data_IF_218661426618
#
_entry.id   IF_218661426618
#
_cell.length_a   1.000
_cell.length_b   1.000
_cell.length_c   1.000
_cell.angle_alpha   90.00
_cell.angle_beta   90.00
_cell.angle_gamma   90.00
#
_symmetry.space_group_name_H-M   'P 1'
#
loop_
_entity.id
_entity.type
_entity.pdbx_description
1 polymer ?
#
# COMPACT_ATOMS: atom_id res chain seq x y z
N UNK A 1 -27.01 30.98 -22.64
CA UNK A 1 -26.91 29.14 -22.38
C UNK A 1 -25.91 28.86 -23.39
N UNK A 2 -25.20 28.13 -23.28
CA UNK A 2 -24.03 27.22 -23.95
C UNK A 2 -23.41 26.31 -22.79
N UNK A 3 -24.46 25.11 -22.66
CA UNK A 3 -23.44 23.75 -21.80
C UNK A 3 -22.66 22.97 -22.19
N UNK A 4 -21.31 23.41 -22.06
CA UNK A 4 -20.41 22.11 -22.61
C UNK A 4 -20.55 21.16 -21.59
N UNK A 5 -21.14 19.80 -22.16
CA UNK A 5 -20.71 18.76 -22.17
C UNK A 5 -19.50 18.26 -21.55
N UNK A 6 -18.90 18.41 -20.62
CA UNK A 6 -17.53 17.71 -20.43
C UNK A 6 -17.78 16.13 -20.53
N UNK A 7 -17.33 15.33 -21.44
CA UNK A 7 -17.42 13.86 -21.80
C UNK A 7 -15.81 13.33 -21.39
N UNK A 8 -16.40 12.55 -20.08
CA UNK A 8 -15.52 11.80 -18.95
C UNK A 8 -14.93 10.60 -20.11
N UNK A 9 -13.51 10.57 -20.48
CA UNK A 9 -12.76 9.70 -21.29
C UNK A 9 -12.23 8.61 -20.03
N UNK A 10 -12.79 7.41 -19.85
CA UNK A 10 -12.19 6.73 -18.81
C UNK A 10 -10.80 5.70 -19.90
N UNK A 11 -9.77 5.68 -19.07
CA UNK A 11 -8.74 4.80 -19.66
C UNK A 11 -8.84 3.94 -20.10
N UNK A 12 -8.84 3.80 -21.37
CA UNK A 12 -8.69 2.17 -22.16
C UNK A 12 -7.80 0.72 -21.28
N UNK A 13 -8.18 0.01 -21.22
CA UNK A 13 -6.98 -1.18 -20.51
C UNK A 13 -5.97 -1.36 -21.92
N UNK A 14 -4.66 -1.10 -21.50
CA UNK A 14 -3.45 -1.34 -22.67
C UNK A 14 -3.31 -2.86 -22.75
N UNK A 15 -3.83 -3.08 -23.92
CA UNK A 15 -3.52 -4.86 -24.62
C UNK A 15 -2.03 -4.44 -24.86
N UNK A 16 -1.31 -6.02 -24.42
CA UNK A 16 0.11 -6.16 -24.70
C UNK A 16 0.78 -6.62 -23.55
N UNK A 17 0.59 -7.56 -22.97
CA UNK A 17 1.77 -8.03 -22.25
C UNK A 17 1.23 -9.52 -21.91
N UNK A 18 1.19 -10.60 -22.67
CA UNK A 18 0.99 -11.99 -21.52
C UNK A 18 1.40 -12.00 -20.66
N UNK A 19 0.14 -12.12 -19.70
CA UNK A 19 0.61 -12.14 -18.10
C UNK A 19 0.19 -13.52 -18.11
N UNK A 20 0.50 -14.39 -17.69
CA UNK A 20 0.21 -15.35 -16.97
C UNK A 20 -0.25 -15.34 -15.34
N UNK A 21 -1.23 -14.60 -15.32
CA UNK A 21 -1.83 -14.40 -13.89
C UNK A 21 -2.80 -15.21 -14.01
N UNK A 22 -2.28 -16.24 -12.88
CA UNK A 22 -3.09 -17.64 -12.32
C UNK A 22 -4.57 -17.23 -12.18
N UNK A 23 -5.45 -18.12 -12.79
CA UNK A 23 -6.38 -18.48 -12.60
C UNK A 23 -7.13 -18.03 -10.73
N UNK A 24 -7.43 -16.89 -10.53
CA UNK A 24 -7.96 -16.80 -9.26
C UNK A 24 -7.82 -17.18 -8.17
N UNK A 25 -7.20 -15.98 -7.22
CA UNK A 25 -7.25 -16.38 -5.73
C UNK A 25 -8.56 -17.32 -4.64
N UNK A 26 -8.31 -18.37 -3.67
CA UNK A 26 -7.37 -17.89 -2.77
C UNK A 26 -5.92 -18.83 -3.38
N UNK A 27 -5.03 -18.63 -3.06
CA UNK A 27 -3.69 -19.46 -3.02
C UNK A 27 -3.97 -20.47 -2.42
N UNK A 28 -3.86 -21.26 -3.63
CA UNK A 28 -4.30 -22.89 -3.25
C UNK A 28 -3.31 -23.48 -2.99
N UNK A 29 -1.63 -22.91 -2.93
CA UNK A 29 -0.57 -23.86 -2.71
C UNK A 29 0.21 -22.89 -1.83
N UNK A 30 0.86 -24.03 -0.72
CA UNK A 30 1.81 -23.34 0.33
C UNK A 30 2.99 -23.07 -0.58
N UNK A 31 3.69 -21.77 -0.39
CA UNK A 31 4.93 -21.98 -0.99
C UNK A 31 6.11 -22.12 -0.31
N UNK A 32 7.55 -22.57 -0.84
CA UNK A 32 8.45 -22.97 -0.33
C UNK A 32 8.77 -21.76 0.92
N UNK A 33 8.92 -22.50 2.25
CA UNK A 33 9.79 -21.77 3.32
C UNK A 33 11.02 -21.19 3.24
N UNK A 34 11.38 -20.10 2.71
CA UNK A 34 12.60 -19.64 2.47
C UNK A 34 12.79 -18.20 3.37
N UNK A 35 12.39 -17.78 4.16
CA UNK A 35 12.40 -16.43 4.91
C UNK A 35 11.94 -16.88 6.28
N UNK A 36 11.39 -18.28 6.40
CA UNK A 36 11.12 -18.41 8.13
C UNK A 36 9.93 -17.10 8.48
N UNK A 37 9.91 -17.07 9.80
CA UNK A 37 8.90 -16.28 10.25
C UNK A 37 8.08 -15.35 9.81
N UNK A 38 9.23 -14.47 8.83
CA UNK A 38 8.59 -12.94 8.46
C UNK A 38 7.77 -13.47 7.20
N UNK A 39 8.02 -14.60 6.42
CA UNK A 39 6.93 -15.24 5.28
C UNK A 39 6.24 -15.96 6.08
N UNK A 40 6.09 -16.43 7.30
CA UNK A 40 4.58 -17.04 8.38
C UNK A 40 4.14 -15.58 8.69
N UNK A 41 4.27 -14.70 8.69
CA UNK A 41 3.85 -13.73 9.40
C UNK A 41 2.65 -12.88 7.87
N UNK A 42 3.64 -12.88 6.77
CA UNK A 42 2.90 -12.52 5.46
C UNK A 42 1.73 -13.58 4.95
N UNK A 43 2.24 -15.09 5.44
CA UNK A 43 1.17 -16.03 5.09
C UNK A 43 0.09 -15.83 5.53
N UNK A 44 0.20 -15.56 6.78
CA UNK A 44 -0.89 -15.32 7.51
C UNK A 44 -1.83 -14.30 7.11
N UNK A 45 -1.34 -12.63 6.54
CA UNK A 45 -1.80 -12.03 6.21
C UNK A 45 -2.53 -11.72 4.81
N UNK A 46 -1.76 -12.33 3.94
CA UNK A 46 -2.41 -12.98 2.52
C UNK A 46 -4.03 -13.67 3.26
N UNK A 47 -3.56 -14.75 3.72
CA UNK A 47 -4.99 -15.17 4.04
C UNK A 47 -6.17 -14.26 4.99
N UNK A 48 -5.66 -12.96 5.80
CA UNK A 48 -6.25 -12.37 5.79
C UNK A 48 -7.60 -11.69 5.11
N UNK A 49 -6.88 -11.28 3.86
CA UNK A 49 -7.41 -10.55 2.80
C UNK A 49 -8.01 -11.45 1.74
N UNK A 50 -7.63 -12.49 1.69
CA UNK A 50 -8.11 -13.83 1.08
C UNK A 50 -9.70 -14.68 1.70
N UNK A 51 -9.59 -14.93 2.86
CA UNK A 51 -10.18 -15.21 3.38
C UNK A 51 -11.44 -14.74 4.89
N UNK A 52 -12.77 -14.30 4.34
CA UNK A 52 -13.33 -13.31 5.24
C UNK A 52 -13.68 -14.23 6.76
N UNK A 53 -13.98 -15.44 6.74
CA UNK A 53 -14.01 -16.48 7.92
C UNK A 53 -12.34 -16.41 9.01
N UNK A 54 -11.39 -16.44 8.61
CA UNK A 54 -10.33 -16.37 9.03
C UNK A 54 -10.53 -15.70 10.27
N UNK A 55 -10.35 -16.62 11.17
CA UNK A 55 -10.93 -16.12 12.77
C UNK A 55 -9.29 -15.61 13.55
N UNK A 56 -8.70 -15.79 13.04
CA UNK A 56 -6.86 -15.72 13.40
C UNK A 56 -6.51 -13.59 12.95
N UNK A 57 -7.68 -13.22 12.21
CA UNK A 57 -7.63 -11.88 12.01
C UNK A 57 -8.46 -11.19 12.83
N UNK A 58 -8.12 -10.05 13.83
CA UNK A 58 -8.56 -9.49 14.65
C UNK A 58 -8.85 -8.23 14.31
N UNK A 59 -8.49 -7.58 13.11
CA UNK A 59 -8.79 -6.06 12.87
C UNK A 59 -10.00 -6.02 12.54
N UNK A 60 -10.56 -5.23 13.76
CA UNK A 60 -12.00 -4.34 13.28
C UNK A 60 -11.66 -3.04 12.57
N UNK A 61 -12.62 -3.06 11.91
CA UNK A 61 -13.03 -1.70 10.66
C UNK A 61 -12.86 -0.61 11.80
N UNK A 62 -12.34 0.70 11.53
CA UNK A 62 -11.87 1.62 11.85
C UNK A 62 -13.15 2.72 11.47
N UNK A 63 -13.63 3.60 12.64
CA UNK A 63 -14.80 4.57 12.25
C UNK A 63 -13.67 6.31 12.13
N UNK A 64 -12.68 6.17 12.64
CA UNK A 64 -11.68 7.28 12.74
C UNK A 64 -12.24 8.28 11.22
N UNK A 65 -12.70 9.66 11.62
CA UNK A 65 -12.94 10.61 10.30
C UNK A 65 -11.67 11.67 10.82
N UNK A 66 -11.49 12.43 10.02
CA UNK A 66 -10.23 13.72 9.63
C UNK A 66 -11.45 14.57 11.23
N UNK A 67 -12.34 14.22 10.84
CA UNK A 67 -13.06 15.54 11.67
C UNK A 67 -12.85 14.73 13.54
N UNK A 68 -13.16 13.30 14.24
CA UNK A 68 -11.75 13.20 15.05
C UNK A 68 -10.30 13.29 15.19
N UNK A 69 -10.02 13.68 14.36
CA UNK A 69 -8.79 13.61 14.13
C UNK A 69 -8.41 15.14 14.72
N UNK A 70 -9.27 16.26 14.10
CA UNK A 70 -8.85 17.25 14.68
C UNK A 70 -9.44 17.41 15.67
N UNK A 71 -10.69 17.25 16.72
CA UNK A 71 -11.60 17.11 17.57
C UNK A 71 -10.23 16.55 19.10
N UNK A 72 -9.25 15.43 18.28
CA UNK A 72 -8.36 14.81 19.39
C UNK A 72 -7.03 15.98 19.42
N UNK A 73 -6.78 17.24 18.67
CA UNK A 73 -5.81 18.05 18.63
C UNK A 73 -5.06 17.65 17.52
N UNK A 74 -5.24 17.03 16.60
CA UNK A 74 -3.75 16.68 15.61
C UNK A 74 -4.11 18.12 14.56
N UNK A 75 -2.92 18.24 14.49
CA UNK A 75 -2.58 19.20 12.76
C UNK A 75 -2.86 18.23 11.77
N UNK A 76 -3.78 18.62 10.92
CA UNK A 76 -3.89 18.40 9.46
C UNK A 76 -4.05 19.57 8.80
N UNK A 77 -3.66 19.41 7.63
CA UNK A 77 -3.28 20.37 6.52
C UNK A 77 -2.98 19.75 5.08
N UNK A 78 -3.86 20.26 4.99
CA UNK A 78 -4.78 19.29 3.04
C UNK A 78 -3.85 20.50 2.34
N UNK A 79 -3.48 20.39 1.55
CA UNK A 79 -2.92 21.19 -0.30
C UNK A 79 -3.44 20.04 -1.24
N UNK A 80 -3.55 20.91 -2.38
CA UNK A 80 -3.21 20.27 -3.80
C UNK A 80 -1.74 20.13 -4.26
N UNK A 81 -1.55 18.85 -4.55
CA UNK A 81 -0.01 18.60 -5.05
C UNK A 81 -0.09 17.86 -6.20
N UNK A 82 0.91 17.96 -7.03
CA UNK A 82 1.19 16.56 -7.85
C UNK A 82 1.83 15.76 -7.65
N UNK A 83 2.20 14.31 -8.21
CA UNK A 83 3.02 13.12 -7.85
C UNK A 83 4.30 13.78 -7.98
N UNK A 84 4.83 12.96 -6.60
CA UNK A 84 5.86 12.91 -6.28
C UNK A 84 7.13 12.82 -7.02
N UNK A 85 8.38 13.04 -7.51
CA UNK A 85 8.79 12.91 -8.45
C UNK A 85 9.84 11.14 -8.58
N UNK A 86 9.82 10.95 -7.27
CA UNK A 86 10.34 9.44 -6.93
C UNK A 86 9.29 8.41 -7.42
N UNK A 87 8.56 8.53 -7.55
CA UNK A 87 7.02 7.44 -8.12
C UNK A 87 6.46 8.18 -9.53
N UNK A 88 6.61 9.46 -9.48
CA UNK A 88 6.02 9.56 -11.06
C UNK A 88 6.14 8.83 -12.05
N UNK A 89 7.17 8.37 -12.72
CA UNK A 89 7.63 7.51 -14.00
C UNK A 89 6.51 6.29 -13.57
N UNK A 90 6.40 5.26 -12.32
CA UNK A 90 5.94 4.58 -12.28
C UNK A 90 4.20 4.78 -12.23
N UNK A 91 4.33 5.92 -11.57
CA UNK A 91 2.56 6.27 -11.50
C UNK A 91 1.80 6.46 -12.88
N UNK A 92 2.80 7.11 -13.75
CA UNK A 92 2.35 7.91 -15.24
C UNK A 92 2.13 6.46 -16.41
N UNK A 93 2.87 5.41 -15.93
CA UNK A 93 2.80 4.70 -16.74
C UNK A 93 1.73 3.67 -16.18
N UNK A 94 0.96 4.18 -15.43
CA UNK A 94 -0.27 3.06 -14.71
C UNK A 94 -1.74 4.12 -14.99
N UNK A 95 -1.30 5.52 -15.94
CA UNK A 95 -2.14 6.09 -16.50
C UNK A 95 -2.53 7.47 -15.79
N UNK A 96 -2.15 7.43 -14.05
CA UNK A 96 -2.35 8.81 -13.47
C UNK A 96 -1.72 9.76 -14.37
N UNK A 97 -2.59 10.95 -14.43
CA UNK A 97 -1.56 12.63 -14.42
C UNK A 97 -1.21 13.08 -13.30
N UNK A 98 -0.15 13.64 -14.20
CA UNK A 98 1.11 14.84 -13.52
C UNK A 98 0.02 16.10 -13.33
N UNK A 99 -1.13 16.11 -12.65
CA UNK A 99 -1.75 17.14 -12.38
C UNK A 99 -1.97 17.76 -11.41
N UNK A 100 -2.02 19.10 -10.37
CA UNK A 100 -1.98 19.16 -8.92
C UNK A 100 -4.04 19.33 -8.63
N UNK A 101 -4.23 18.02 -8.87
CA UNK A 101 -5.89 17.38 -8.64
C UNK A 101 -5.25 16.99 -6.99
N UNK A 102 -4.18 16.23 -6.86
CA UNK A 102 -4.41 15.49 -5.66
C UNK A 102 -4.32 15.31 -3.98
N UNK A 103 -4.49 15.20 -3.26
CA UNK A 103 -4.74 16.25 -1.63
C UNK A 103 -4.07 15.46 -1.23
N UNK A 104 -2.35 16.13 -0.70
CA UNK A 104 -1.57 15.88 -0.08
C UNK A 104 -1.82 16.77 1.50
N UNK A 105 -1.93 15.64 2.66
CA UNK A 105 -2.38 15.71 3.52
C UNK A 105 -1.10 15.55 4.20
N UNK A 106 -0.89 16.83 5.58
CA UNK A 106 0.12 16.06 6.39
C UNK A 106 -0.81 15.98 7.86
N UNK A 107 -0.54 15.14 8.69
CA UNK A 107 -1.09 14.94 9.87
C UNK A 107 -0.46 14.67 10.59
N UNK A 108 -0.25 15.68 12.04
CA UNK A 108 0.87 15.46 12.91
C UNK A 108 0.34 15.49 14.21
N UNK A 109 0.89 15.30 15.15
CA UNK A 109 0.39 14.91 16.72
C UNK A 109 1.67 14.99 17.40
N UNK A 110 2.13 14.97 18.24
CA UNK A 110 3.24 14.99 19.85
C UNK A 110 2.59 13.84 20.26
N UNK A 111 3.28 12.72 20.75
CA UNK A 111 3.12 11.43 21.40
C UNK A 111 2.85 12.02 22.86
N UNK A 112 1.91 11.11 23.14
CA UNK A 112 1.55 11.43 24.44
C UNK A 112 1.84 10.90 25.95
N UNK A 113 2.69 9.48 25.18
CA UNK A 113 3.62 8.18 25.78
C UNK A 113 4.20 8.23 27.24
N UNK A 114 4.79 7.55 27.72
CA UNK A 114 5.95 7.36 28.52
C UNK A 114 7.53 8.44 28.78
N UNK A 115 7.86 8.59 29.56
CA UNK A 115 8.91 9.10 29.43
C UNK A 115 9.97 8.71 28.84
N UNK A 116 10.92 9.73 27.82
CA UNK A 116 11.73 9.37 26.56
C UNK A 116 10.68 9.36 25.05
N UNK A 117 9.44 8.59 24.82
CA UNK A 117 9.24 9.20 23.77
C UNK A 117 7.47 10.82 23.72
N UNK A 118 7.19 11.05 24.58
CA UNK A 118 6.65 12.04 25.18
C UNK A 118 7.44 13.64 24.56
N UNK A 119 6.37 14.04 23.22
CA UNK A 119 6.73 14.74 22.56
C UNK A 119 7.63 14.77 21.36
N UNK A 120 7.89 13.30 21.13
CA UNK A 120 8.41 12.88 19.80
C UNK A 120 6.86 12.95 18.88
N UNK A 121 7.47 13.57 17.71
CA UNK A 121 6.28 13.83 16.44
C UNK A 121 5.34 12.14 15.98
N UNK A 122 4.08 12.31 16.05
CA UNK A 122 3.79 11.29 15.13
C UNK A 122 3.56 11.79 13.41
N UNK A 123 3.99 11.50 12.23
CA UNK A 123 3.73 12.32 11.40
C UNK A 123 2.99 11.09 9.87
N UNK A 124 2.02 11.54 9.47
CA UNK A 124 1.69 10.78 8.08
C UNK A 124 1.46 12.07 7.49
N UNK A 125 2.45 11.68 6.14
CA UNK A 125 2.71 13.16 5.06
C UNK A 125 1.93 11.35 3.82
N UNK A 126 0.52 12.22 3.64
CA UNK A 126 -0.08 10.96 2.22
C UNK A 126 -0.71 11.70 1.27
N UNK A 127 -0.89 11.95 0.11
CA UNK A 127 -1.33 11.64 -0.83
C UNK A 127 -2.52 10.80 -1.51
N UNK A 128 -3.41 11.73 -1.60
CA UNK A 128 -4.54 10.54 -2.22
C UNK A 128 -5.20 11.73 -3.35
N UNK A 129 -5.68 10.10 -4.15
CA UNK A 129 -6.99 10.59 -5.52
C UNK A 129 -7.47 9.47 -5.77
N UNK A 130 -8.17 9.58 -6.55
CA UNK A 130 -9.03 8.26 -7.03
C UNK A 130 -7.99 7.42 -7.54
N UNK A 131 -8.20 6.22 -6.99
CA UNK A 131 -7.36 4.64 -7.29
C UNK A 131 -6.19 4.80 -7.03
N UNK A 132 -5.51 6.12 -6.13
CA UNK A 132 -3.87 6.40 -5.64
C UNK A 132 -3.77 6.65 -4.06
N UNK A 133 -2.92 5.58 -3.61
CA UNK A 133 -2.49 6.72 -2.31
C UNK A 133 -0.61 6.51 -2.62
N UNK A 134 -0.39 7.66 -1.76
CA UNK A 134 1.02 8.09 -1.79
C UNK A 134 1.49 8.03 -0.45
N UNK A 135 2.35 7.46 0.44
CA UNK A 135 2.79 7.83 1.69
C UNK A 135 4.26 8.34 1.59
N UNK A 136 4.42 9.32 1.72
CA UNK A 136 5.87 9.57 1.91
C UNK A 136 6.36 9.91 3.22
N UNK A 137 5.40 9.81 4.79
CA UNK A 137 5.63 9.63 5.50
C UNK A 137 4.50 8.48 6.79
N UNK A 138 5.24 8.23 7.36
CA UNK A 138 4.65 7.11 7.69
C UNK A 138 4.91 6.68 9.53
N UNK A 139 5.63 8.02 10.28
CA UNK A 139 6.23 7.68 11.54
C UNK A 139 4.91 7.69 12.73
N UNK A 140 5.25 6.75 13.46
CA UNK A 140 4.08 6.52 14.65
C UNK A 140 4.91 6.00 15.91
N UNK A 141 4.65 6.87 17.05
CA UNK A 141 5.13 6.79 18.06
C UNK A 141 3.95 5.92 18.96
N UNK A 142 2.72 6.30 19.27
CA UNK A 142 1.43 6.35 19.86
C UNK A 142 0.32 6.36 18.34
N UNK A 143 -0.85 6.91 19.07
CA UNK A 143 -2.02 7.05 18.72
C UNK A 143 -3.02 6.41 17.40
N UNK A 144 -3.32 6.60 16.65
CA UNK A 144 -4.02 5.94 15.58
C UNK A 144 -3.31 5.06 14.21
N UNK A 145 -3.44 3.98 14.06
CA UNK A 145 -2.63 3.01 12.97
C UNK A 145 -2.57 3.72 11.71
N UNK A 146 -1.60 3.81 10.52
CA UNK A 146 -1.07 4.06 9.37
C UNK A 146 -2.94 3.70 8.73
N UNK A 147 -3.15 2.55 8.84
CA UNK A 147 -4.08 2.63 8.02
C UNK A 147 -5.62 2.96 8.61
N UNK A 148 -5.85 3.63 9.56
CA UNK A 148 -6.62 4.41 10.00
C UNK A 148 -6.67 6.01 9.55
N UNK A 149 -5.46 6.11 9.87
CA UNK A 149 -5.42 7.62 9.32
C UNK A 149 -5.41 7.38 7.26
N UNK A 150 -4.92 6.64 6.91
CA UNK A 150 -5.07 6.28 5.69
C UNK A 150 -6.58 6.45 4.74
N UNK A 151 -7.50 5.67 5.97
CA UNK A 151 -8.34 5.42 5.64
C UNK A 151 -9.44 6.84 5.49
N UNK A 152 -9.44 7.31 6.60
CA UNK A 152 -9.89 8.58 6.53
C UNK A 152 -10.12 9.46 5.54
N UNK A 153 -8.37 9.71 5.11
CA UNK A 153 -8.20 10.51 3.96
C UNK A 153 -8.82 10.11 3.08
N UNK A 154 -9.20 8.97 2.63
CA UNK A 154 -9.52 8.18 1.71
C UNK A 154 -10.99 8.03 1.64
N UNK A 155 -11.44 8.41 2.87
CA UNK A 155 -12.81 9.07 2.94
C UNK A 155 -13.41 10.41 2.21
N UNK A 156 -12.40 11.25 2.61
CA UNK A 156 -12.38 12.83 2.07
C UNK A 156 -12.43 12.99 0.48
N UNK A 157 -12.28 11.90 -0.24
CA UNK A 157 -12.05 11.99 -1.65
C UNK A 157 -13.40 11.52 -1.80
N UNK A 158 -14.12 10.84 -1.21
CA UNK A 158 -15.20 10.24 -1.51
C UNK A 158 -15.61 8.73 -2.08
N UNK A 159 -14.23 8.40 -2.56
CA UNK A 159 -14.52 7.45 -3.08
C UNK A 159 -13.31 5.92 -2.88
N UNK A 160 -13.16 6.12 -1.24
CA UNK A 160 -12.35 4.48 -0.39
C UNK A 160 -11.88 3.78 -1.53
N UNK A 161 -13.18 2.62 -2.07
CA UNK A 161 -13.25 1.72 -2.53
C UNK A 161 -12.47 2.11 -4.11
N UNK A 162 -12.01 3.24 -4.92
CA UNK A 162 -11.57 3.31 -6.16
C UNK A 162 -9.72 2.65 -5.92
N UNK A 163 -9.53 2.41 -4.84
CA UNK A 163 -7.56 2.09 -4.47
C UNK A 163 -7.37 1.12 -5.30
N UNK A 164 -6.30 1.55 -5.75
CA UNK A 164 -6.10 0.02 -6.86
C UNK A 164 -4.03 -0.33 -6.76
N UNK A 165 -3.59 1.47 -6.50
CA UNK A 165 -2.23 1.68 -6.25
C UNK A 165 -1.93 1.85 -4.63
N UNK A 166 -1.36 1.72 -4.35
CA UNK A 166 -0.41 2.16 -2.71
C UNK A 166 0.53 1.97 -2.88
N UNK A 167 1.59 3.37 -3.05
CA UNK A 167 3.15 3.65 -2.68
C UNK A 167 3.67 4.16 -1.47
N UNK A 168 4.82 3.44 -0.90
CA UNK A 168 5.22 4.25 0.11
C UNK A 168 7.08 4.63 -0.23
N UNK A 169 7.31 5.76 0.14
CA UNK A 169 8.43 6.71 -0.41
C UNK A 169 9.49 6.52 0.20
N UNK A 170 10.64 6.33 -0.19
CA UNK A 170 12.09 6.80 1.23
C UNK A 170 11.83 5.78 2.24
N UNK A 171 11.99 4.24 2.22
CA UNK A 171 11.52 3.51 3.25
C UNK A 171 12.92 3.61 3.83
N UNK A 172 12.41 4.08 5.38
CA UNK A 172 13.72 4.57 6.57
C UNK A 172 13.62 3.59 7.54
N UNK A 173 12.24 2.42 7.71
CA UNK A 173 11.83 1.39 8.00
C UNK A 173 12.88 0.64 8.08
N UNK A 174 13.90 0.27 8.99
CA UNK A 174 15.07 -0.47 9.10
C UNK A 174 15.05 -1.77 8.87
N UNK A 175 13.55 -2.52 9.52
CA UNK A 175 13.15 -3.99 9.39
C UNK A 175 12.71 -4.24 7.86
N UNK A 176 11.61 -3.40 6.74
CA UNK A 176 11.31 -3.55 5.77
C UNK A 176 12.52 -3.26 4.56
N UNK A 177 13.06 -2.64 4.92
CA UNK A 177 14.63 -1.69 4.36
C UNK A 177 16.02 -3.15 4.42
N UNK A 178 16.40 -3.64 5.81
CA UNK A 178 16.94 -4.84 5.79
C UNK A 178 16.66 -5.76 5.04
N UNK A 179 15.49 -6.50 5.11
CA UNK A 179 14.55 -7.40 4.07
C UNK A 179 14.48 -7.35 3.12
N UNK A 180 14.12 -6.23 2.29
CA UNK A 180 14.90 -6.17 1.07
C UNK A 180 16.07 -5.90 0.56
N UNK A 181 16.98 -5.00 1.09
CA UNK A 181 17.99 -5.14 0.30
C UNK A 181 18.88 -5.94 0.90
N UNK A 182 18.85 -6.95 2.17
CA UNK A 182 19.75 -7.77 2.35
C UNK A 182 19.69 -9.17 2.09
N UNK A 183 18.11 -9.50 2.39
CA UNK A 183 17.63 -10.94 2.11
C UNK A 183 16.97 -11.02 0.92
N UNK A 184 16.11 -10.06 0.13
CA UNK A 184 15.52 -10.24 -1.51
C UNK A 184 16.36 -10.09 -2.41
N UNK A 185 17.08 -9.26 -2.40
CA UNK A 185 18.07 -8.36 -3.34
C UNK A 185 19.61 -9.14 -2.85
N UNK A 186 19.50 -10.39 -2.65
CA UNK A 186 20.90 -11.35 -2.36
C UNK A 186 21.45 -12.19 -3.44
N UNK A 187 22.54 -12.55 -3.18
CA UNK A 187 22.88 -13.62 -4.41
C UNK A 187 22.31 -14.68 -3.87
N UNK A 188 21.76 -15.14 -3.08
CA UNK A 188 20.75 -16.22 -2.78
C UNK A 188 19.39 -16.54 -3.80
N UNK A 189 18.83 -15.07 -4.05
CA UNK A 189 17.93 -15.04 -5.11
C UNK A 189 18.46 -14.65 -6.79
N UNK A 190 19.78 -14.44 -6.98
CA UNK A 190 20.51 -14.40 -8.03
C UNK A 190 20.43 -12.31 -8.20
N UNK A 191 20.26 -11.85 -6.81
CA UNK A 191 20.19 -10.41 -7.21
C UNK A 191 20.98 -10.28 -5.91
N UNK A 192 21.40 -8.04 -6.31
CA UNK A 192 22.11 -7.35 -5.43
C UNK A 192 21.33 -6.22 -5.46
N UNK A 193 21.68 -5.83 -4.33
CA UNK A 193 21.50 -4.34 -3.62
C UNK A 193 22.65 -3.03 -3.78
N UNK A 194 22.35 -2.24 -4.40
CA UNK A 194 21.19 -1.89 -5.53
C UNK A 194 21.18 -2.60 -6.71
N UNK A 195 20.27 -2.50 -7.34
CA UNK A 195 19.86 -3.24 -8.08
C UNK A 195 20.84 -2.74 -9.22
N UNK A 196 21.54 -3.63 -10.40
CA UNK A 196 21.98 -3.64 -11.46
C UNK A 196 21.32 -2.81 -12.45
N UNK A 197 19.98 -3.75 -12.66
CA UNK A 197 18.90 -2.86 -12.95
C UNK A 197 17.73 -1.80 -12.67
N UNK A 198 18.03 -0.97 -13.04
CA UNK A 198 16.96 0.01 -12.24
C UNK A 198 15.64 -0.15 -13.00
N UNK A 199 15.08 -0.99 -13.66
CA UNK A 199 14.10 -1.64 -14.10
C UNK A 199 13.52 -2.11 -12.37
N UNK A 200 11.82 -1.43 -12.25
CA UNK A 200 11.55 -2.22 -10.86
C UNK A 200 11.15 -3.56 -10.70
N UNK A 201 11.41 -4.15 -10.05
CA UNK A 201 11.06 -5.64 -9.69
C UNK A 201 10.09 -5.92 -9.10
N UNK A 202 8.97 -7.09 -9.85
CA UNK A 202 7.94 -7.48 -9.32
C UNK A 202 8.41 -8.79 -8.52
N UNK A 203 7.40 -8.43 -7.84
CA UNK A 203 6.92 -10.12 -6.66
C UNK A 203 5.50 -10.39 -6.61
N UNK A 204 5.87 -11.12 -7.75
CA UNK A 204 4.88 -11.93 -7.73
C UNK A 204 3.53 -12.92 -6.76
N UNK A 205 2.45 -12.43 -7.03
CA UNK A 205 1.48 -13.45 -5.83
C UNK A 205 2.05 -14.35 -5.18
N UNK A 206 1.68 -14.17 -4.36
CA UNK A 206 1.54 -16.07 -3.46
C UNK A 206 3.10 -16.97 -3.68
N UNK A 207 4.35 -15.85 -3.89
CA UNK A 207 5.71 -16.54 -3.95
C UNK A 207 6.46 -16.07 -2.30
N UNK A 208 7.29 -16.83 -2.17
CA UNK A 208 8.53 -16.48 -0.86
C UNK A 208 8.41 -15.53 -0.49
N UNK A 209 8.82 -14.67 -1.40
CA UNK A 209 9.81 -13.20 -1.71
C UNK A 209 8.22 -12.46 -1.56
N UNK A 210 7.38 -12.51 -2.08
CA UNK A 210 5.52 -11.98 -1.41
C UNK A 210 4.99 -12.08 -0.54
N UNK A 211 5.16 -13.09 0.22
CA UNK A 211 5.03 -13.29 1.53
C UNK A 211 6.05 -12.74 2.22
N UNK A 212 6.85 -13.06 2.39
CA UNK A 212 8.58 -12.10 2.92
C UNK A 212 7.63 -10.72 3.05
N UNK A 213 7.70 -10.01 1.97
CA UNK A 213 7.67 -8.61 1.53
C UNK A 213 5.81 -8.03 2.49
N UNK A 214 5.13 -9.09 2.51
CA UNK A 214 3.83 -8.59 3.34
C UNK A 214 4.25 -8.81 5.02
N UNK A 215 5.24 -9.85 5.28
CA UNK A 215 5.86 -10.16 6.54
C UNK A 215 6.36 -8.72 7.17
N UNK A 216 6.47 -8.10 6.41
CA UNK A 216 7.66 -6.79 6.71
C UNK A 216 6.77 -5.77 7.67
N UNK A 217 6.77 -4.34 7.77
CA UNK A 217 6.49 -3.49 8.80
C UNK A 217 5.18 -3.13 7.90
N UNK A 218 5.87 -2.27 6.39
CA UNK A 218 5.23 -1.80 5.37
C UNK A 218 4.76 -2.10 4.70
N UNK A 219 4.71 -3.75 4.27
CA UNK A 219 3.73 -5.04 3.99
C UNK A 219 2.85 -4.64 5.18
N UNK A 220 2.99 -5.67 6.20
CA UNK A 220 1.69 -4.92 6.80
C UNK A 220 0.35 -3.92 7.48
N UNK A 221 1.35 -2.82 7.08
CA UNK A 221 0.31 -1.48 6.81
C UNK A 221 0.06 -1.78 5.66
N UNK A 222 0.31 -2.12 4.33
CA UNK A 222 -0.70 -2.26 3.04
C UNK A 222 -1.95 -3.75 3.33
N UNK A 223 -1.49 -4.40 3.87
CA UNK A 223 -2.68 -5.47 4.31
C UNK A 223 -3.53 -5.13 4.88
N UNK A 224 -3.36 -3.86 6.15
CA UNK A 224 -3.82 -3.21 6.86
C UNK A 224 -4.94 -2.15 6.24
N UNK A 225 -3.97 -1.37 5.46
CA UNK A 225 -5.00 -0.45 4.53
C UNK A 225 -6.02 -1.27 3.61
N UNK A 226 -5.88 -2.21 2.83
CA UNK A 226 -6.63 -3.06 2.21
C UNK A 226 -8.18 -3.65 3.13
N UNK A 227 -7.39 -4.11 4.45
CA UNK A 227 -9.01 -4.43 5.20
C UNK A 227 -9.52 -2.89 5.78
N UNK A 228 -9.22 -2.21 6.03
CA UNK A 228 -9.96 -0.90 6.20
C UNK A 228 -10.72 -0.69 5.42
N UNK A 229 -10.12 -0.89 4.06
CA UNK A 229 -10.65 0.23 2.76
C UNK A 229 -11.89 -0.81 2.40
N UNK A 230 -11.60 -2.24 2.30
CA UNK A 230 -12.53 -3.31 1.54
C UNK A 230 -13.38 -4.05 2.54
N UNK A 231 -14.30 -4.36 2.14
CA UNK A 231 -14.40 -5.67 2.95
C UNK A 231 -13.11 -7.12 2.96
N UNK A 232 -13.76 -8.04 4.03
CA UNK A 232 -12.47 -8.95 3.56
C UNK A 232 -13.39 -10.24 2.49
N UNK A 233 -12.12 -10.68 1.86
CA UNK A 233 -12.47 -11.49 0.69
C UNK A 233 -13.02 -11.24 -0.37
N UNK A 234 -12.53 -9.63 -0.80
CA UNK A 234 -13.13 -8.98 -2.08
C UNK A 234 -12.07 -8.37 -2.79
N UNK A 235 -11.03 -7.95 -1.90
CA UNK A 235 -9.80 -7.41 -2.56
C UNK A 235 -8.31 -8.45 -1.46
N UNK A 236 -7.29 -7.90 -2.55
CA UNK A 236 -6.36 -8.87 -2.45
C UNK A 236 -4.81 -7.83 -3.17
N UNK A 237 -3.64 -7.95 -2.22
CA UNK A 237 -2.54 -7.51 -3.22
C UNK A 237 -1.77 -8.69 -4.27
N UNK A 238 -2.22 -7.95 -5.19
CA UNK A 238 -1.84 -9.05 -6.38
C UNK A 238 -0.68 -8.33 -7.04
N UNK A 239 0.09 -7.89 -6.82
CA UNK A 239 1.58 -7.66 -6.86
C UNK A 239 1.90 -6.71 -5.90
N UNK A 240 3.78 -7.04 -5.34
CA UNK A 240 4.56 -6.22 -4.71
C UNK A 240 5.68 -5.97 -6.02
N UNK A 241 5.82 -4.35 -5.91
CA UNK A 241 6.82 -4.08 -6.86
C UNK A 241 8.08 -3.22 -5.69
N UNK A 242 9.27 -3.17 -6.05
CA UNK A 242 10.51 -2.52 -5.54
C UNK A 242 11.46 -1.69 -6.42
N UNK A 243 12.09 -0.81 -6.13
CA UNK A 243 12.75 -0.39 -6.83
C UNK A 243 13.86 0.59 -6.06
N UNK A 244 14.75 0.76 -6.73
CA UNK A 244 15.43 2.14 -6.20
C UNK A 244 15.43 2.90 -6.69
N UNK A 245 15.56 4.20 -6.25
CA UNK A 245 15.02 5.64 -6.73
C UNK A 245 16.11 6.43 -5.63
N UNK A 246 17.21 7.25 -6.73
CA UNK A 246 18.12 7.67 -6.24
C UNK A 246 18.84 7.32 -4.54
N UNK A 247 18.92 6.14 -4.67
CA UNK A 247 19.65 5.24 -3.37
C UNK A 247 18.53 5.27 -1.96
N UNK A 248 17.13 5.26 -2.31
CA UNK A 248 15.87 5.47 -1.29
C UNK A 248 15.06 3.52 -1.88
N UNK A 249 14.54 3.16 -0.84
CA UNK A 249 13.82 2.04 -1.49
C UNK A 249 12.70 2.42 -1.56
N UNK A 250 11.68 2.11 -2.28
CA UNK A 250 11.07 2.50 -3.06
C UNK A 250 9.90 1.01 -2.89
N UNK A 251 8.09 1.38 -2.66
CA UNK A 251 7.43 -0.26 -2.55
C UNK A 251 6.19 0.34 -2.86
N UNK A 252 5.74 -0.59 -3.96
CA UNK A 252 4.26 -0.46 -4.70
C UNK A 252 3.53 -1.38 -4.20
N UNK A 253 2.07 -1.53 -3.88
CA UNK A 253 1.19 -2.82 -3.93
C UNK A 253 0.06 -2.37 -4.77
N UNK A 254 0.30 -2.97 -5.78
CA UNK A 254 -1.41 -3.18 -6.42
C UNK A 254 -2.28 -4.25 -5.68
N UNK A 255 -3.43 -3.40 -6.12
CA UNK A 255 -4.91 -3.63 -5.38
C UNK A 255 -5.57 -4.15 -5.87
N UNK A 256 -6.17 -5.59 -6.54
CA UNK A 256 -7.08 -5.84 -7.34
C UNK A 256 -7.99 -6.56 -6.66
N UNK A 257 -9.49 -6.55 -7.19
CA UNK A 257 -10.59 -7.44 -6.95
C UNK A 257 -10.30 -8.59 -7.21
N UNK A 258 -10.78 -10.02 -5.81
CA UNK A 258 -10.36 -11.14 -6.21
C UNK A 258 -11.59 -11.62 -7.15
N UNK A 259 -11.30 -12.15 -7.86
CA UNK A 259 -12.02 -12.93 -9.01
C UNK A 259 -13.35 -13.72 -8.05
N UNK A 260 -14.41 -13.60 -8.87
CA UNK A 260 -15.62 -14.50 -8.31
C UNK A 260 -15.20 -15.90 -9.29
N UNK A 261 -14.58 -15.95 -8.34
CA UNK A 261 -14.72 -17.93 -9.17
C UNK A 261 -15.75 -18.04 -9.11
N UNK A 262 -15.92 -18.79 -10.48
CA UNK A 262 -17.82 -19.10 -10.34
C UNK A 262 -18.48 -19.66 -9.42
N UNK A 263 -19.69 -19.07 -9.42
CA UNK A 263 -20.28 -19.87 -8.32
C UNK A 263 -20.89 -20.83 -9.05
N UNK A 264 -20.50 -22.14 -8.65
CA UNK A 264 -20.91 -23.35 -9.14
C UNK A 264 -21.69 -23.71 -8.30
N UNK A 265 -23.25 -23.58 -9.08
CA UNK A 265 -24.28 -23.87 -8.00
C UNK A 265 -24.39 -24.83 -6.71
#
# INVERSE_FOLDING_TARGET
MASSKHSSILPTPSQGISVTTPDTPPATSNPERRYGRIQDSGAIRQRWLEDPTDKTCKMQPSSLSVDDLIAADWYVSTTKANIPFQVSHSVFKLGYSNEAIYNQTLTQNYAKGALGAAGCENIYDILVGKGLMIAEGMFRIDGPQFSQIARAHMQEIGEPQSLRHFYVCDIANIHTRKFVQNVLYSPRNGLTWPPVCRAPRVWEYNTPEYQGLLGTRVGKCAVYLVLEIFPRGTYYISRIVTWDESCSLEIRFDIEPIPASVCVA
#
